data_IF_100718739430
#
_entry.id   IF_100718739430
#
_cell.length_a   1.000
_cell.length_b   1.000
_cell.length_c   1.000
_cell.angle_alpha   90.00
_cell.angle_beta   90.00
_cell.angle_gamma   90.00
#
_symmetry.space_group_name_H-M   'P 1'
#
loop_
_entity.id
_entity.type
_entity.pdbx_description
1 polymer ?
#
# COMPACT_ATOMS: atom_id res chain seq x y z
N UNK A 1 5.35 6.73 -11.47
CA UNK A 1 6.07 5.69 -10.41
C UNK A 1 4.68 6.45 -9.21
N UNK A 2 4.04 5.46 -8.75
CA UNK A 2 2.76 5.93 -8.06
C UNK A 2 3.57 6.28 -6.45
N UNK A 3 2.88 7.12 -5.86
CA UNK A 3 3.39 7.44 -4.59
C UNK A 3 2.41 6.95 -3.38
N UNK A 4 2.46 6.27 -2.54
CA UNK A 4 1.71 5.40 -1.39
C UNK A 4 2.03 6.08 -0.32
N UNK A 5 0.87 6.46 0.43
CA UNK A 5 1.21 6.78 1.68
C UNK A 5 -0.15 6.35 3.06
N UNK A 6 0.50 5.94 3.89
CA UNK A 6 -0.52 4.90 4.23
C UNK A 6 -0.50 6.09 6.43
N UNK A 7 -1.38 6.30 6.34
CA UNK A 7 -1.77 7.35 7.33
C UNK A 7 -2.42 6.53 8.69
N UNK A 8 -1.64 6.36 9.68
CA UNK A 8 -1.51 5.77 10.82
C UNK A 8 -1.80 5.96 12.00
N UNK A 9 -2.32 5.68 12.97
CA UNK A 9 -2.22 6.38 14.43
C UNK A 9 -1.67 5.11 15.06
N UNK A 10 -1.24 5.31 16.34
CA UNK A 10 -0.73 4.63 17.56
C UNK A 10 -1.43 3.52 18.06
N UNK A 11 -0.91 2.43 18.33
CA UNK A 11 -1.27 1.10 18.55
C UNK A 11 -2.78 0.65 18.19
N UNK A 12 -2.45 0.79 16.45
CA UNK A 12 -3.32 -0.05 15.66
C UNK A 12 -2.98 -1.59 15.33
N UNK A 13 -3.81 -2.48 15.67
CA UNK A 13 -3.27 -3.43 14.92
C UNK A 13 -3.39 -3.59 13.33
N UNK A 14 -4.75 -2.79 12.95
CA UNK A 14 -4.95 -2.72 11.25
C UNK A 14 -3.45 -1.88 10.55
N UNK A 15 -2.93 -1.32 11.38
CA UNK A 15 -1.94 -0.29 10.48
C UNK A 15 -0.78 -1.19 10.76
N UNK A 16 -0.32 -2.08 11.83
CA UNK A 16 0.93 -2.49 11.31
C UNK A 16 0.53 -4.42 10.73
N UNK A 17 -0.96 -4.67 10.75
CA UNK A 17 -1.04 -5.11 9.73
C UNK A 17 -0.85 -5.43 8.26
N UNK A 18 -1.05 -3.62 7.86
CA UNK A 18 -1.33 -3.24 6.36
C UNK A 18 0.37 -3.20 6.06
N UNK A 19 0.99 -2.51 7.06
CA UNK A 19 2.55 -2.12 6.85
C UNK A 19 2.76 -3.26 6.28
N UNK A 20 2.97 -4.72 7.41
CA UNK A 20 3.23 -5.81 7.44
C UNK A 20 3.09 -6.62 5.77
N UNK A 21 2.39 -6.51 5.58
CA UNK A 21 1.60 -6.85 4.19
C UNK A 21 2.67 -6.03 2.72
N UNK A 22 2.55 -5.20 3.28
CA UNK A 22 2.78 -4.10 2.08
C UNK A 22 4.33 -4.33 1.97
N UNK A 23 5.28 -4.56 3.07
CA UNK A 23 6.81 -5.19 3.21
C UNK A 23 6.70 -6.21 2.69
N UNK A 24 6.01 -7.20 3.21
CA UNK A 24 6.71 -8.31 2.12
C UNK A 24 6.15 -8.48 1.10
N UNK A 25 5.41 -7.81 0.36
CA UNK A 25 5.30 -7.86 -0.86
C UNK A 25 5.99 -6.74 -1.96
N UNK A 26 6.69 -6.49 -0.76
CA UNK A 26 7.47 -5.31 -1.80
C UNK A 26 7.17 -3.56 -1.86
N UNK A 27 6.20 -3.70 -1.40
CA UNK A 27 5.28 -2.35 -2.37
C UNK A 27 6.27 -1.10 -1.26
N UNK A 28 6.64 -0.29 -1.97
CA UNK A 28 7.52 1.23 -1.15
C UNK A 28 6.19 2.07 -0.79
N UNK A 29 6.33 2.37 0.41
CA UNK A 29 5.17 3.26 0.81
C UNK A 29 5.93 4.10 1.97
N UNK A 30 5.14 5.47 2.12
CA UNK A 30 5.74 6.53 3.17
C UNK A 30 4.76 6.24 4.12
N UNK A 31 4.70 6.41 5.36
CA UNK A 31 3.90 6.66 6.64
C UNK A 31 3.73 7.85 7.19
N UNK A 32 2.35 8.57 7.74
CA UNK A 32 2.16 9.31 7.98
C UNK A 32 1.37 9.36 9.29
N UNK A 33 1.66 10.29 10.50
CA UNK A 33 0.70 10.33 11.36
C UNK A 33 -0.50 10.92 11.22
N UNK A 34 -2.00 9.96 11.68
CA UNK A 34 -3.38 11.06 11.44
C UNK A 34 -3.23 11.97 12.58
N UNK A 35 -3.46 13.01 11.75
CA UNK A 35 -3.65 14.51 12.61
C UNK A 35 -5.57 14.88 12.56
N UNK A 36 -5.63 15.40 13.74
CA UNK A 36 -6.83 15.83 12.97
C UNK A 36 -7.57 16.55 12.05
N UNK A 37 -6.56 17.56 11.72
CA UNK A 37 -7.27 18.03 10.21
C UNK A 37 -7.71 17.10 9.29
N UNK A 38 -6.54 15.46 9.36
CA UNK A 38 -6.94 14.78 8.16
C UNK A 38 -7.62 13.96 8.41
N UNK A 39 -7.59 13.82 9.28
CA UNK A 39 -8.88 12.83 10.08
C UNK A 39 -10.53 13.72 9.44
N UNK A 40 -10.76 14.59 9.46
CA UNK A 40 -11.54 15.85 9.32
C UNK A 40 -11.63 15.30 8.18
N UNK A 41 -10.68 15.39 7.09
CA UNK A 41 -10.54 15.39 5.07
C UNK A 41 -11.34 13.58 5.05
N UNK A 42 -10.70 12.99 5.50
CA UNK A 42 -10.62 11.61 5.27
C UNK A 42 -12.26 11.52 6.11
N UNK A 43 -12.93 11.59 6.98
CA UNK A 43 -14.56 11.64 7.16
C UNK A 43 -14.89 11.66 6.07
N UNK A 44 -14.94 12.99 5.52
CA UNK A 44 -15.35 13.32 4.62
C UNK A 44 -15.59 12.52 3.34
N UNK A 45 -14.30 12.39 3.25
CA UNK A 45 -14.61 10.82 2.14
C UNK A 45 -15.08 9.70 1.85
N UNK A 46 -15.65 9.44 3.46
CA UNK A 46 -16.01 7.95 3.74
C UNK A 46 -15.05 7.33 4.41
N UNK A 47 -13.66 7.85 4.61
CA UNK A 47 -12.60 6.75 5.14
C UNK A 47 -12.97 7.20 6.73
N UNK A 48 -13.23 6.24 7.44
CA UNK A 48 -13.27 6.35 9.11
C UNK A 48 -12.89 5.37 9.52
N UNK A 49 -11.94 4.92 9.07
CA UNK A 49 -10.77 3.41 9.90
C UNK A 49 -9.66 3.86 9.52
N UNK A 50 -8.81 3.65 10.92
CA UNK A 50 -7.02 3.93 10.53
C UNK A 50 -6.58 1.88 10.14
N UNK A 51 -5.48 1.56 9.35
CA UNK A 51 -5.09 3.20 8.56
C UNK A 51 -5.64 3.71 7.44
N UNK A 52 -5.37 4.52 6.58
CA UNK A 52 -5.67 4.96 5.24
C UNK A 52 -4.92 4.96 4.76
N UNK A 53 -5.22 4.35 3.41
CA UNK A 53 -4.02 4.53 2.49
C UNK A 53 -4.37 4.76 1.34
N UNK A 54 -3.18 5.85 0.75
CA UNK A 54 -3.79 6.90 -0.26
C UNK A 54 -2.83 7.10 -1.10
N UNK A 55 -3.15 6.70 -2.80
CA UNK A 55 -2.60 6.26 -3.69
C UNK A 55 -2.76 7.37 -4.76
N UNK A 56 -1.72 7.71 -5.79
CA UNK A 56 -2.29 8.32 -6.70
C UNK A 56 -3.75 8.20 -7.28
N UNK A 57 -4.32 7.05 -7.67
CA UNK A 57 -5.67 6.62 -8.12
C UNK A 57 -6.49 5.99 -7.06
N UNK A 58 -6.01 5.38 -6.03
CA UNK A 58 -7.36 4.69 -4.95
C UNK A 58 -6.92 5.49 -3.79
N UNK A 59 -8.04 5.15 -2.94
CA UNK A 59 -7.84 5.20 -1.42
C UNK A 59 -9.05 4.33 -0.97
N UNK A 60 -8.29 3.62 0.65
CA UNK A 60 -9.25 3.19 1.09
C UNK A 60 -8.70 3.01 2.40
N UNK A 61 -9.77 2.55 3.48
CA UNK A 61 -9.74 2.75 5.29
C UNK A 61 -9.44 1.44 5.49
N UNK A 62 -8.98 0.98 6.88
CA UNK A 62 -8.80 -0.12 7.29
C UNK A 62 -8.22 -0.70 6.91
N UNK A 63 -7.76 -1.91 7.46
CA UNK A 63 -6.79 -3.19 6.43
C UNK A 63 -8.00 -4.04 5.81
N UNK A 64 -7.35 -3.71 4.81
CA UNK A 64 -7.94 -4.49 3.32
C UNK A 64 -7.24 -5.30 2.46
N UNK A 65 -7.04 -6.79 2.71
CA UNK A 65 -5.98 -7.64 1.91
C UNK A 65 -5.98 -7.42 0.37
N UNK A 66 -7.80 -7.54 0.05
CA UNK A 66 -8.05 -7.16 -1.39
C UNK A 66 -7.47 -6.16 -1.96
N UNK A 67 -7.54 -5.14 -1.50
CA UNK A 67 -7.29 -3.90 -1.68
C UNK A 67 -5.74 -4.12 -2.20
N UNK A 68 -4.88 -4.37 -1.18
CA UNK A 68 -3.07 -4.29 -1.04
C UNK A 68 -2.91 -5.22 -2.26
N UNK A 69 -3.49 -6.81 -2.56
CA UNK A 69 -3.39 -7.75 -3.38
C UNK A 69 -3.65 -7.09 -4.69
N UNK A 70 -4.54 -5.67 -5.10
CA UNK A 70 -5.23 -5.39 -6.20
C UNK A 70 -4.00 -4.24 -6.64
N UNK A 71 -3.81 -3.55 -5.65
CA UNK A 71 -2.67 -2.63 -6.01
C UNK A 71 -1.31 -3.50 -6.44
N UNK A 72 -1.05 -4.68 -5.56
CA UNK A 72 0.49 -5.21 -6.14
C UNK A 72 0.42 -5.25 -7.44
N UNK A 73 -0.55 -5.49 -7.69
CA UNK A 73 -1.03 -6.43 -9.35
C UNK A 73 -1.18 -5.24 -10.46
N UNK A 74 -1.41 -3.93 -9.80
CA UNK A 74 -1.21 -2.85 -10.67
C UNK A 74 -0.24 -2.20 -10.53
N UNK A 75 0.84 -2.69 -9.50
CA UNK A 75 2.02 -2.16 -9.34
C UNK A 75 3.02 -2.65 -10.62
N UNK A 76 2.69 -4.03 -10.32
CA UNK A 76 3.22 -4.86 -11.27
C UNK A 76 3.14 -4.97 -12.77
N UNK A 77 1.72 -4.69 -13.33
CA UNK A 77 1.52 -4.21 -14.27
C UNK A 77 2.31 -2.76 -15.16
N UNK A 78 2.39 -1.67 -14.68
CA UNK A 78 2.92 -0.68 -14.54
C UNK A 78 4.45 -1.03 -14.85
N UNK A 79 4.66 -1.62 -14.13
CA UNK A 79 6.16 -2.05 -14.31
C UNK A 79 6.66 -2.41 -15.53
N UNK A 80 5.43 -3.92 -15.70
CA UNK A 80 5.64 -4.52 -17.30
C UNK A 80 6.00 -3.40 -18.14
N UNK A 81 4.87 -2.36 -17.99
CA UNK A 81 4.41 -1.69 -19.25
C UNK A 81 5.30 -0.45 -19.64
N UNK A 82 5.79 -0.12 -18.29
CA UNK A 82 6.36 0.48 -18.57
C UNK A 82 8.24 0.80 -18.46
N UNK A 83 8.82 -0.71 -18.43
CA UNK A 83 10.28 -0.79 -18.46
C UNK A 83 10.04 -2.05 -19.37
N UNK A 84 10.91 -1.75 -20.18
CA UNK A 84 10.99 -2.81 -21.12
C UNK A 84 11.94 -3.48 -20.71
N UNK A 85 12.25 -4.18 -19.40
CA UNK A 85 13.04 -4.63 -18.94
C UNK A 85 12.20 -6.76 -18.34
N UNK A 86 13.12 -7.34 -19.34
CA UNK A 86 13.15 -9.02 -18.73
C UNK A 86 12.93 -9.00 -17.16
N UNK A 87 13.23 -8.57 -16.69
CA UNK A 87 13.47 -9.11 -16.42
C UNK A 87 13.53 -9.17 -14.93
N UNK A 88 13.60 -9.63 -15.24
CA UNK A 88 14.23 -9.91 -14.67
C UNK A 88 13.76 -9.90 -13.36
N UNK A 89 13.83 -10.19 -13.46
CA UNK A 89 13.95 -10.78 -12.62
C UNK A 89 13.55 -11.24 -11.84
N UNK A 90 14.08 -11.29 -11.98
CA UNK A 90 13.19 -11.47 -10.78
C UNK A 90 13.08 -12.10 -10.70
N UNK A 91 12.97 -11.77 -10.24
CA UNK A 91 13.17 -12.39 -9.94
C UNK A 91 12.74 -13.15 -9.21
N UNK A 92 12.89 -12.92 -9.04
CA UNK A 92 12.92 -12.91 -8.60
C UNK A 92 12.42 -13.24 -7.74
N UNK A 93 12.83 -12.46 -7.49
CA UNK A 93 12.46 -12.80 -7.23
C UNK A 93 12.26 -13.25 -6.45
N UNK A 94 12.54 -12.60 -6.48
CA UNK A 94 11.38 -13.14 -6.05
C UNK A 94 11.07 -13.97 -5.41
N UNK A 95 10.94 -14.48 -5.33
CA UNK A 95 11.11 -14.15 -5.51
C UNK A 95 10.66 -14.69 -4.50
N UNK A 96 11.12 -15.07 -4.47
CA UNK A 96 10.75 -14.44 -4.01
C UNK A 96 10.19 -15.01 -3.38
N UNK A 97 10.36 -15.21 -2.70
CA UNK A 97 10.14 -15.06 -2.40
C UNK A 97 9.54 -15.63 -1.90
N UNK A 98 9.99 -16.16 -1.54
CA UNK A 98 8.73 -16.68 -0.87
C UNK A 98 7.97 -16.75 0.08
N UNK A 99 8.10 -16.53 0.24
CA UNK A 99 8.01 -16.83 0.69
C UNK A 99 6.93 -17.23 1.25
N UNK A 100 7.03 -17.31 1.29
CA UNK A 100 6.51 -17.59 1.82
C UNK A 100 6.46 -17.36 2.23
#
# INVERSE_FOLDING_TARGET
MMSIVVWTKPNSVQCESTKRQFDKRGIIYKTRKLTPKAVKRFIELGLTAAPIVETDDRRWSGFRLEKIKSLEQHLRSERAHGINVPMQPIKQVAEEIEDE
#
